data_IF_231618149616
#
_entry.id   IF_231618149616
#
_cell.length_a   1.000
_cell.length_b   1.000
_cell.length_c   1.000
_cell.angle_alpha   90.00
_cell.angle_beta   90.00
_cell.angle_gamma   90.00
#
_symmetry.space_group_name_H-M   'P 1'
#
loop_
_entity.id
_entity.type
_entity.pdbx_description
1 polymer ?
#
# COMPACT_ATOMS: atom_id res chain seq x y z
N UNK A 1 -7.91 9.39 -12.70
CA UNK A 1 -8.39 8.21 -11.61
C UNK A 1 -9.11 7.52 -10.92
N UNK A 2 -9.51 9.39 -10.11
CA UNK A 2 -10.58 9.05 -8.57
C UNK A 2 -11.58 10.27 -8.51
N UNK A 3 -11.97 10.43 -10.30
CA UNK A 3 -12.81 11.44 -10.65
C UNK A 3 -14.29 11.30 -10.02
N UNK A 4 -14.60 10.02 -10.20
CA UNK A 4 -15.61 9.50 -9.49
C UNK A 4 -15.94 9.56 -8.29
N UNK A 5 -15.29 9.61 -6.91
CA UNK A 5 -14.89 10.48 -6.07
C UNK A 5 -15.86 11.72 -5.87
N UNK A 6 -15.27 12.18 -6.72
CA UNK A 6 -15.46 13.61 -6.37
C UNK A 6 -16.57 14.90 -7.16
N UNK A 7 -17.68 13.20 -7.96
CA UNK A 7 -18.59 13.88 -8.33
C UNK A 7 -19.86 13.89 -7.77
N UNK A 8 -19.45 13.45 -6.38
CA UNK A 8 -20.97 13.06 -5.24
C UNK A 8 -20.32 14.10 -4.10
N UNK A 9 -21.11 14.38 -3.46
CA UNK A 9 -21.19 15.01 -1.99
C UNK A 9 -20.69 13.89 -0.79
N UNK A 10 -19.76 14.12 -0.48
CA UNK A 10 -19.06 13.30 0.43
C UNK A 10 -17.86 13.89 1.58
N UNK A 11 -17.17 13.05 2.37
CA UNK A 11 -16.31 13.75 2.95
C UNK A 11 -14.72 13.21 2.86
N UNK A 12 -13.97 13.53 2.75
CA UNK A 12 -12.46 13.56 2.69
C UNK A 12 -11.84 13.34 4.26
N UNK A 13 -11.69 12.20 4.70
CA UNK A 13 -10.89 12.22 5.50
C UNK A 13 -9.27 11.73 5.97
N UNK A 14 -8.74 13.29 6.01
CA UNK A 14 -7.32 13.10 6.65
C UNK A 14 -7.33 12.82 8.11
N UNK A 15 -6.57 11.30 8.03
CA UNK A 15 -6.38 11.10 9.90
C UNK A 15 -5.15 11.07 9.68
N UNK A 16 -4.39 12.26 10.69
CA UNK A 16 -2.65 12.01 11.13
C UNK A 16 -2.83 12.61 12.96
N UNK A 17 -2.35 10.97 13.26
CA UNK A 17 -2.19 10.45 14.75
C UNK A 17 -0.91 11.35 15.14
N UNK A 18 -1.05 11.92 16.18
CA UNK A 18 0.29 12.49 16.95
C UNK A 18 0.10 11.99 18.48
N UNK A 19 1.44 11.45 18.96
CA UNK A 19 1.09 11.50 20.59
C UNK A 19 1.37 13.20 20.91
N UNK A 20 0.26 13.34 21.13
CA UNK A 20 0.82 15.01 22.67
C UNK A 20 0.61 14.99 24.17
N UNK A 21 2.14 15.24 24.17
CA UNK A 21 2.23 14.85 25.17
C UNK A 21 3.13 16.63 26.00
N UNK A 22 3.30 16.80 27.52
CA UNK A 22 4.26 17.99 26.97
C UNK A 22 5.53 17.99 26.91
N UNK A 23 6.43 17.03 26.14
CA UNK A 23 7.46 17.27 25.66
C UNK A 23 7.06 16.86 24.38
N UNK A 24 6.13 16.73 23.84
CA UNK A 24 5.92 16.90 22.17
C UNK A 24 4.34 17.69 21.94
N UNK A 25 5.04 18.87 21.93
CA UNK A 25 3.89 20.18 21.76
C UNK A 25 3.84 20.88 20.15
N UNK A 26 4.55 20.11 19.51
CA UNK A 26 4.36 20.39 18.07
C UNK A 26 3.35 20.19 16.88
N UNK A 27 3.11 21.39 16.64
CA UNK A 27 1.66 21.21 15.35
C UNK A 27 1.74 20.69 13.75
N UNK A 28 1.14 20.07 13.84
CA UNK A 28 0.96 20.03 12.25
C UNK A 28 0.61 20.78 11.47
N UNK A 29 1.14 21.18 10.27
CA UNK A 29 0.65 22.26 9.17
C UNK A 29 0.02 21.78 7.86
N UNK A 30 -1.46 21.19 7.89
CA UNK A 30 -1.42 20.24 6.51
C UNK A 30 -2.48 21.28 5.31
N UNK A 31 -1.81 21.09 4.49
CA UNK A 31 -2.47 22.28 3.18
C UNK A 31 -3.07 20.78 2.37
N UNK A 32 -4.32 20.64 2.17
CA UNK A 32 -4.36 19.90 0.74
C UNK A 32 -5.10 20.62 -0.38
N UNK A 33 -4.60 20.73 -1.69
CA UNK A 33 -4.95 21.12 -2.89
C UNK A 33 -5.38 20.39 -3.56
N UNK A 34 -6.76 20.39 -4.09
CA UNK A 34 -7.04 19.55 -5.25
C UNK A 34 -7.32 20.67 -6.56
N UNK A 35 -7.00 19.86 -7.67
CA UNK A 35 -6.48 20.11 -8.84
C UNK A 35 -7.42 19.96 -9.75
N UNK A 36 -8.33 20.22 -10.62
CA UNK A 36 -9.26 19.86 -11.38
C UNK A 36 -8.82 20.45 -12.25
N UNK A 37 -9.05 19.06 -13.75
CA UNK A 37 -9.37 19.98 -15.12
C UNK A 37 -10.35 19.04 -15.66
N UNK A 38 -10.66 20.22 -16.59
CA UNK A 38 -11.80 20.13 -17.22
C UNK A 38 -11.45 20.35 -18.55
N UNK A 39 -11.77 18.90 -19.26
CA UNK A 39 -11.22 18.47 -20.84
C UNK A 39 -12.50 18.70 -21.33
N UNK A 40 -12.85 19.54 -22.18
CA UNK A 40 -14.59 19.32 -22.49
C UNK A 40 -14.35 18.95 -24.45
N UNK A 41 -13.16 17.83 -24.23
CA UNK A 41 -13.19 17.47 -25.50
C UNK A 41 -13.40 16.22 -25.84
N UNK A 42 -13.81 15.29 -24.28
CA UNK A 42 -13.99 13.79 -24.48
C UNK A 42 -15.48 13.56 -23.68
N UNK A 43 -16.09 12.93 -24.32
CA UNK A 43 -17.18 12.27 -24.03
C UNK A 43 -16.49 10.89 -23.45
N UNK A 44 -15.68 10.79 -22.95
CA UNK A 44 -14.74 9.14 -22.40
C UNK A 44 -15.89 8.92 -21.41
N UNK A 45 -16.11 7.42 -21.28
CA UNK A 45 -17.14 6.90 -20.24
C UNK A 45 -16.23 6.90 -19.13
N UNK A 46 -16.29 7.48 -18.05
CA UNK A 46 -15.70 7.60 -16.93
C UNK A 46 -15.58 6.37 -16.16
N UNK A 47 -14.21 6.06 -15.96
CA UNK A 47 -14.02 5.09 -15.10
C UNK A 47 -14.40 4.85 -13.63
N UNK A 48 -15.27 3.60 -13.30
CA UNK A 48 -16.13 3.51 -12.26
C UNK A 48 -14.92 3.24 -11.21
N UNK A 49 -15.03 3.36 -10.06
CA UNK A 49 -14.27 2.92 -9.10
C UNK A 49 -14.89 2.23 -7.97
N UNK A 50 -14.63 0.91 -7.52
CA UNK A 50 -14.49 0.06 -6.19
C UNK A 50 -14.16 -0.07 -5.30
N UNK A 51 -14.10 0.38 -4.81
CA UNK A 51 -12.99 0.14 -3.52
C UNK A 51 -13.15 -1.65 -2.81
N UNK A 52 -12.16 -2.31 -3.10
CA UNK A 52 -12.13 -3.84 -3.01
C UNK A 52 -12.32 -4.35 -0.98
N UNK A 53 -11.66 -3.15 -0.47
CA UNK A 53 -11.76 -3.61 0.81
C UNK A 53 -12.41 -2.81 1.79
N UNK A 54 -13.35 -3.52 2.49
CA UNK A 54 -14.46 -2.67 2.84
C UNK A 54 -13.86 -2.33 4.24
N UNK A 55 -13.02 -1.92 4.45
CA UNK A 55 -12.11 -1.62 5.68
C UNK A 55 -11.43 -0.25 4.85
N UNK A 56 -11.57 1.18 5.83
CA UNK A 56 -11.14 2.75 5.42
C UNK A 56 -9.21 1.88 5.86
N UNK A 57 -8.92 0.91 6.60
CA UNK A 57 -7.62 0.63 7.20
C UNK A 57 -7.21 -0.44 5.98
N UNK A 58 -7.45 -1.14 4.65
CA UNK A 58 -7.38 -2.25 4.17
C UNK A 58 -7.28 -3.66 4.51
N UNK A 59 -6.72 -3.83 4.07
CA UNK A 59 -6.93 -5.64 4.82
C UNK A 59 -5.73 -6.32 4.98
N UNK A 60 -5.85 -6.48 6.50
CA UNK A 60 -4.70 -7.01 6.86
C UNK A 60 -4.13 -8.59 6.63
N UNK A 61 -3.53 -8.52 6.18
CA UNK A 61 -3.02 -10.04 6.02
C UNK A 61 -2.18 -10.60 7.26
N UNK A 62 -2.35 -12.12 7.85
CA UNK A 62 -2.32 -12.42 8.89
C UNK A 62 -0.36 -12.65 8.78
N UNK A 63 0.19 -12.50 9.90
CA UNK A 63 2.08 -12.58 10.25
C UNK A 63 1.95 -13.88 9.15
N UNK A 64 3.64 -13.47 8.63
CA UNK A 64 4.69 -14.57 8.22
C UNK A 64 3.84 -15.91 8.24
N UNK A 65 3.10 -16.01 7.67
CA UNK A 65 2.56 -17.91 6.72
C UNK A 65 3.03 -17.18 5.37
N UNK A 66 3.79 -18.72 4.66
CA UNK A 66 4.42 -19.21 3.40
C UNK A 66 3.08 -18.72 2.74
N UNK A 67 2.18 -19.62 3.04
CA UNK A 67 0.59 -19.35 2.49
C UNK A 67 -0.37 -18.21 3.08
N UNK A 68 0.12 -17.18 3.35
CA UNK A 68 -1.08 -16.03 4.01
C UNK A 68 -2.02 -15.58 2.06
N UNK A 69 -2.81 -15.90 2.65
CA UNK A 69 -4.32 -15.59 1.60
C UNK A 69 -5.22 -14.76 1.60
N UNK A 70 -5.42 -13.75 1.41
CA UNK A 70 -6.85 -12.74 1.57
C UNK A 70 -7.44 -13.03 -0.04
N UNK A 71 -9.07 -13.34 0.50
CA UNK A 71 -9.93 -14.12 -1.00
C UNK A 71 -10.80 -12.31 -0.37
N UNK A 72 -11.17 -11.80 -1.83
CA UNK A 72 -11.76 -10.47 -1.81
C UNK A 72 -12.94 -11.15 -2.79
N UNK A 73 -14.23 -10.44 -2.65
CA UNK A 73 -15.43 -10.70 -3.60
C UNK A 73 -14.95 -9.58 -4.52
N UNK A 74 -15.03 -9.69 -6.15
CA UNK A 74 -15.14 -9.08 -6.79
C UNK A 74 -16.39 -8.43 -6.67
N UNK A 75 -16.65 -7.21 -7.18
CA UNK A 75 -18.08 -6.45 -7.67
C UNK A 75 -18.60 -6.92 -8.97
N UNK A 76 -19.58 -6.49 -8.78
CA UNK A 76 -20.39 -7.40 -10.27
C UNK A 76 -20.16 -6.59 -11.63
N UNK A 77 -19.31 -6.85 -12.74
CA UNK A 77 -18.69 -6.22 -13.55
C UNK A 77 -19.65 -6.41 -14.89
N UNK A 78 -20.12 -5.26 -15.06
CA UNK A 78 -20.96 -4.85 -16.44
C UNK A 78 -20.25 -5.37 -17.64
N UNK A 79 -21.16 -6.47 -18.30
CA UNK A 79 -20.67 -6.91 -19.57
C UNK A 79 -20.29 -5.94 -20.75
N UNK A 80 -20.62 -4.97 -20.74
CA UNK A 80 -20.10 -3.62 -21.45
C UNK A 80 -18.80 -3.36 -21.28
N UNK A 81 -17.78 -3.77 -19.75
CA UNK A 81 -16.63 -2.98 -19.48
C UNK A 81 -15.52 -3.59 -20.29
N UNK A 82 -14.84 -2.64 -20.94
CA UNK A 82 -13.93 -2.62 -22.04
C UNK A 82 -12.66 -2.55 -21.54
N UNK A 83 -12.38 -2.15 -20.06
CA UNK A 83 -11.23 -2.32 -19.54
C UNK A 83 -11.10 -2.40 -18.05
N UNK A 84 -10.79 -3.67 -17.47
CA UNK A 84 -10.40 -3.77 -15.86
C UNK A 84 -9.29 -3.53 -15.28
N UNK A 85 -9.11 -2.52 -14.56
CA UNK A 85 -7.64 -2.55 -13.48
C UNK A 85 -7.57 -2.98 -12.31
N UNK A 86 -7.11 -3.37 -11.67
CA UNK A 86 -6.96 -3.32 -10.14
C UNK A 86 -5.48 -2.76 -9.47
N UNK A 87 -5.60 -1.97 -8.79
CA UNK A 87 -4.74 -0.61 -8.15
C UNK A 87 -4.44 -1.60 -7.13
N UNK A 88 -3.36 -1.99 -6.59
CA UNK A 88 -2.98 -2.78 -5.20
C UNK A 88 -1.96 -2.50 -4.56
N UNK A 89 -1.94 -1.88 -3.70
CA UNK A 89 -1.18 -0.97 -2.27
C UNK A 89 -0.63 -2.25 -1.45
N UNK A 90 0.56 -2.55 -1.23
CA UNK A 90 1.00 -3.12 0.02
C UNK A 90 1.97 -2.07 1.05
N UNK A 91 2.07 -2.93 2.22
CA UNK A 91 2.68 -2.25 3.01
C UNK A 91 3.19 -3.30 4.27
N UNK A 92 4.07 -3.16 4.69
CA UNK A 92 4.70 -4.21 5.88
C UNK A 92 4.62 -3.19 7.07
N UNK A 93 3.81 -4.31 8.45
CA UNK A 93 3.06 -3.76 9.83
C UNK A 93 3.75 -5.04 10.65
N UNK A 94 4.15 -4.23 11.64
CA UNK A 94 4.36 -5.11 12.83
C UNK A 94 5.86 -5.91 12.68
N UNK A 95 5.77 -7.30 12.76
CA UNK A 95 6.96 -7.91 12.08
C UNK A 95 7.44 -8.00 11.03
N UNK A 96 6.75 -7.23 10.32
CA UNK A 96 6.92 -6.65 8.28
C UNK A 96 7.40 -5.53 8.36
N UNK A 97 7.07 -4.83 8.80
CA UNK A 97 7.40 -2.68 8.92
C UNK A 97 8.81 -2.87 8.41
N UNK A 98 9.69 -3.52 8.70
CA UNK A 98 11.57 -3.75 8.45
C UNK A 98 11.57 -5.03 7.32
N UNK A 99 10.53 -6.04 6.82
CA UNK A 99 10.77 -6.90 6.18
C UNK A 99 11.98 -7.24 5.32
N UNK A 100 12.42 -5.96 4.60
CA UNK A 100 13.80 -5.90 3.78
C UNK A 100 14.59 -5.77 4.30
N UNK A 101 14.93 -6.06 5.66
CA UNK A 101 15.60 -6.17 6.20
C UNK A 101 16.08 -7.50 7.52
N UNK A 102 14.98 -8.03 7.58
CA UNK A 102 15.06 -9.82 7.73
C UNK A 102 15.91 -10.39 7.85
N UNK A 103 16.63 -11.08 8.41
CA UNK A 103 17.72 -12.13 8.04
C UNK A 103 17.35 -13.42 7.60
N UNK A 104 18.09 -13.89 6.58
CA UNK A 104 17.70 -15.49 6.83
C UNK A 104 17.84 -16.18 8.44
N UNK A 105 16.70 -17.57 8.28
CA UNK A 105 16.51 -17.97 9.93
C UNK A 105 18.00 -18.69 10.37
N UNK A 106 18.79 -19.28 9.34
CA UNK A 106 19.99 -19.31 9.77
C UNK A 106 20.96 -18.50 10.32
N UNK A 107 20.39 -17.21 10.05
CA UNK A 107 21.79 -16.19 10.88
C UNK A 107 20.64 -15.20 11.92
N UNK A 108 19.61 -15.67 12.11
CA UNK A 108 18.58 -14.45 13.13
C UNK A 108 19.50 -14.41 14.54
N UNK A 109 19.76 -15.54 15.07
CA UNK A 109 20.62 -15.91 16.22
C UNK A 109 21.88 -15.36 16.40
N UNK A 110 22.62 -15.33 15.70
CA UNK A 110 23.94 -15.12 15.41
C UNK A 110 24.11 -14.02 15.88
N UNK A 111 23.49 -12.81 15.93
CA UNK A 111 23.49 -11.34 15.99
C UNK A 111 22.96 -11.07 17.22
N UNK A 112 22.81 -11.64 18.05
CA UNK A 112 21.89 -11.18 19.45
C UNK A 112 23.02 -10.32 20.10
N UNK A 113 22.16 -9.31 20.24
CA UNK A 113 22.89 -8.12 20.92
C UNK A 113 22.06 -7.25 21.49
N UNK A 114 21.96 -7.18 23.17
CA UNK A 114 21.46 -6.70 24.61
C UNK A 114 20.09 -6.59 24.00
N UNK A 115 19.35 -8.17 23.66
CA UNK A 115 18.21 -8.85 24.16
C UNK A 115 17.43 -8.12 23.44
N UNK A 116 18.02 -7.66 21.89
CA UNK A 116 17.28 -7.67 20.47
C UNK A 116 17.57 -8.32 19.65
N UNK A 117 16.55 -9.28 19.23
CA UNK A 117 16.15 -10.13 18.23
C UNK A 117 15.83 -10.04 17.00
N UNK A 118 16.41 -10.38 15.72
CA UNK A 118 16.59 -9.88 14.22
C UNK A 118 15.06 -11.13 14.14
N UNK A 119 14.47 -10.62 13.37
CA UNK A 119 13.57 -11.38 12.50
C UNK A 119 13.87 -12.46 11.34
N UNK A 120 13.60 -13.89 11.16
CA UNK A 120 14.16 -14.16 10.15
C UNK A 120 13.09 -14.51 9.18
N UNK A 121 12.96 -15.54 8.40
CA UNK A 121 12.69 -15.18 6.69
C UNK A 121 13.12 -14.73 5.56
N UNK A 122 14.33 -13.83 6.02
CA UNK A 122 15.22 -13.69 4.47
C UNK A 122 14.52 -12.36 3.96
N UNK A 123 15.02 -11.24 3.01
CA UNK A 123 14.25 -10.08 2.56
C UNK A 123 13.16 -10.40 1.46
N UNK A 124 13.07 -11.81 0.81
CA UNK A 124 12.00 -12.13 -0.37
C UNK A 124 10.44 -12.09 -0.07
N UNK A 125 10.12 -11.27 -0.70
CA UNK A 125 8.44 -10.83 -0.72
C UNK A 125 7.86 -11.22 -2.08
N UNK A 126 6.89 -11.85 -2.26
CA UNK A 126 5.98 -12.05 -3.75
C UNK A 126 4.71 -11.25 -3.33
N UNK A 127 4.27 -11.15 -4.41
CA UNK A 127 2.67 -10.74 -3.99
C UNK A 127 2.09 -11.47 -5.45
N UNK A 128 1.47 -12.33 -5.40
CA UNK A 128 1.08 -13.55 -6.33
C UNK A 128 -0.68 -12.88 -6.42
N UNK A 129 -1.24 -12.54 -7.68
CA UNK A 129 -3.16 -11.99 -7.69
C UNK A 129 -3.54 -13.23 -8.32
N UNK A 130 -4.25 -13.75 -7.73
CA UNK A 130 -5.41 -14.84 -8.50
C UNK A 130 -6.62 -14.54 -8.70
N UNK A 131 -7.54 -14.54 -9.78
CA UNK A 131 -8.65 -14.56 -10.48
C UNK A 131 -9.22 -15.31 -10.34
N UNK A 132 -10.17 -16.08 -9.49
CA UNK A 132 -11.20 -17.42 -9.78
C UNK A 132 -10.08 -18.42 -10.02
N UNK A 133 -8.76 -18.58 -9.68
CA UNK A 133 -8.10 -19.20 -8.94
C UNK A 133 -6.86 -19.37 -9.94
N UNK A 134 -7.10 -18.67 -11.12
CA UNK A 134 -5.83 -18.73 -12.01
C UNK A 134 -4.90 -17.08 -11.68
N UNK A 135 -3.56 -17.56 -11.67
CA UNK A 135 -2.57 -16.30 -10.93
C UNK A 135 -2.63 -15.87 -12.20
N UNK A 136 -3.15 -14.17 -12.27
CA UNK A 136 -3.02 -13.02 -13.53
C UNK A 136 -1.53 -12.15 -13.13
N UNK A 137 -1.38 -12.11 -11.71
CA UNK A 137 0.03 -11.07 -11.43
C UNK A 137 1.09 -11.75 -10.77
N UNK A 138 2.00 -11.47 -10.94
CA UNK A 138 3.07 -12.37 -9.57
C UNK A 138 4.07 -10.70 -9.62
N UNK A 139 4.38 -10.16 -8.43
CA UNK A 139 5.85 -9.25 -8.42
C UNK A 139 5.99 -9.39 -6.83
N UNK A 140 7.53 -8.59 -7.02
CA UNK A 140 7.98 -8.47 -5.96
C UNK A 140 8.00 -7.00 -5.16
N UNK A 141 7.18 -6.61 -4.15
CA UNK A 141 6.90 -5.37 -3.06
C UNK A 141 8.09 -4.46 -3.00
N UNK A 142 7.91 -3.20 -3.61
CA UNK A 142 9.35 -2.36 -3.10
C UNK A 142 8.93 -2.09 -1.93
N UNK A 143 10.16 -1.76 -1.22
CA UNK A 143 10.27 -1.26 -0.04
C UNK A 143 9.49 -0.52 0.30
N UNK A 144 8.75 -0.41 1.45
CA UNK A 144 8.13 1.17 1.67
C UNK A 144 8.43 1.37 3.09
N UNK A 145 9.11 2.50 3.56
CA UNK A 145 10.16 2.99 4.74
C UNK A 145 9.16 4.03 4.91
N UNK A 146 9.05 3.89 6.53
CA UNK A 146 8.17 5.01 7.14
C UNK A 146 9.50 6.07 7.24
N UNK A 147 9.10 7.63 7.12
CA UNK A 147 10.07 8.33 7.76
C UNK A 147 10.99 8.14 9.50
N UNK A 148 9.76 7.37 10.46
CA UNK A 148 9.94 7.14 11.31
C UNK A 148 11.31 5.91 11.15
N UNK A 149 11.31 5.37 10.59
CA UNK A 149 12.24 4.01 10.61
C UNK A 149 13.45 4.61 10.11
N UNK A 150 13.88 5.68 9.58
CA UNK A 150 15.46 5.78 9.15
C UNK A 150 15.95 7.19 9.35
N UNK A 151 17.13 7.07 9.89
CA UNK A 151 17.85 8.75 10.42
C UNK A 151 17.43 9.97 9.88
N UNK A 152 17.02 10.86 10.17
CA UNK A 152 16.45 12.09 9.14
C UNK A 152 17.74 12.83 8.25
N UNK A 153 18.80 12.42 8.76
CA UNK A 153 19.89 12.32 7.91
C UNK A 153 19.98 11.77 6.70
N UNK A 154 19.08 11.02 6.45
CA UNK A 154 19.40 10.05 4.96
C UNK A 154 18.20 10.19 4.33
N UNK A 155 17.51 10.96 4.65
CA UNK A 155 16.09 11.12 4.39
C UNK A 155 16.03 11.96 2.69
N UNK A 156 16.73 12.68 2.40
CA UNK A 156 16.84 12.76 1.17
C UNK A 156 17.63 11.85 -0.12
N UNK A 157 18.19 10.99 0.38
CA UNK A 157 18.71 9.93 -0.45
C UNK A 157 17.42 9.08 -0.17
N UNK A 158 16.46 8.46 0.80
CA UNK A 158 15.34 7.95 0.36
C UNK A 158 14.57 8.06 -0.27
N UNK A 159 13.97 9.42 -0.12
CA UNK A 159 12.90 10.09 -1.12
C UNK A 159 13.14 10.10 -2.51
N UNK A 160 14.10 10.56 -2.88
CA UNK A 160 14.91 9.69 -4.70
C UNK A 160 14.39 8.75 -4.76
N UNK A 161 14.19 7.51 -3.92
CA UNK A 161 14.11 6.11 -4.29
C UNK A 161 12.80 5.97 -4.33
N UNK A 162 11.44 7.06 -4.23
CA UNK A 162 9.95 6.95 -4.15
C UNK A 162 9.56 5.97 -3.05
N UNK A 163 10.80 5.53 -1.71
CA UNK A 163 10.41 4.36 -0.81
C UNK A 163 9.22 5.40 -0.06
N UNK A 164 9.35 6.78 0.45
CA UNK A 164 8.44 6.74 1.12
C UNK A 164 6.61 7.31 0.89
N UNK A 165 6.44 7.07 -0.74
CA UNK A 165 5.42 6.56 -1.63
C UNK A 165 4.99 5.45 -1.78
N UNK A 166 3.89 5.11 -0.62
CA UNK A 166 3.25 3.92 -1.47
C UNK A 166 2.15 3.89 -2.80
N UNK A 167 3.04 3.54 -3.58
CA UNK A 167 2.70 3.81 -5.26
C UNK A 167 2.03 2.48 -5.29
N UNK A 168 0.95 2.58 -6.09
CA UNK A 168 0.14 1.55 -6.18
C UNK A 168 0.40 0.36 -7.51
N UNK A 169 1.04 -0.79 -7.79
CA UNK A 169 0.84 -1.75 -8.43
C UNK A 169 -0.53 -1.51 -9.39
N UNK A 170 -0.35 -1.61 -10.73
CA UNK A 170 -1.41 -1.71 -11.50
C UNK A 170 -1.26 -2.58 -12.25
N UNK A 171 -2.86 -3.24 -11.92
CA UNK A 171 -2.59 -5.07 -12.60
C UNK A 171 -3.66 -5.21 -13.87
N UNK A 172 -3.48 -5.33 -15.08
CA UNK A 172 -4.60 -5.87 -16.07
C UNK A 172 -5.48 -6.75 -16.29
N UNK A 173 -6.91 -6.42 -15.67
CA UNK A 173 -7.65 -7.84 -15.35
C UNK A 173 -8.45 -7.81 -16.76
N UNK A 174 -7.83 -7.02 -17.70
CA UNK A 174 -9.41 -7.31 -18.95
C UNK A 174 -9.29 -8.38 -19.79
N UNK A 175 -8.83 -9.15 -19.69
CA UNK A 175 -8.35 -10.61 -20.24
C UNK A 175 -8.96 -11.34 -19.75
N UNK A 176 -9.55 -11.25 -18.20
CA UNK A 176 -9.87 -12.12 -17.84
C UNK A 176 -12.13 -12.54 -17.72
#
# INVERSE_FOLDING_TARGET
LYRTLFEKEGDLLIQLDNLVTPKLTGKFNVTLTAHYYNDQNEARQLPKFHPLTPSKFGVEVPPISYDAKVSVPLPEINANTTQLLMLLSTSGNSAEEFWYSNLLDEYKDQFLSNNRHFYGHGSCRVINVFVNGIRVHSTNPTPYIFTGGIAPSLWNSIVSTGAFDLIPYRVDLTPI
#
